data_IF_911119059490
#
_entry.id   IF_911119059490
#
_cell.length_a   1.000
_cell.length_b   1.000
_cell.length_c   1.000
_cell.angle_alpha   90.00
_cell.angle_beta   90.00
_cell.angle_gamma   90.00
#
_symmetry.space_group_name_H-M   'P 1'
#
loop_
_entity.id
_entity.type
_entity.pdbx_description
1 polymer ?
#
# COMPACT_ATOMS: atom_id res chain seq x y z
N UNK A 1 4.11 -2.84 20.43
CA UNK A 1 3.94 -3.80 19.88
C UNK A 1 3.04 -4.52 20.74
N UNK A 2 2.67 -4.29 22.18
CA UNK A 2 1.83 -4.65 23.28
C UNK A 2 0.91 -4.15 22.82
N UNK A 3 0.60 -2.75 22.99
CA UNK A 3 -0.57 -1.84 22.77
C UNK A 3 -1.59 -2.50 21.62
N UNK A 4 -0.63 -2.53 20.57
CA UNK A 4 -1.55 -2.54 19.30
C UNK A 4 -2.15 -4.10 18.98
N UNK A 5 -1.58 -5.06 20.11
CA UNK A 5 -2.16 -6.72 20.39
C UNK A 5 -3.07 -6.56 21.43
N UNK A 6 -3.00 -5.74 21.84
CA UNK A 6 -3.99 -5.42 23.00
C UNK A 6 -5.73 -5.20 22.61
N UNK A 7 -5.23 -3.89 21.48
CA UNK A 7 -6.14 -2.98 21.02
C UNK A 7 -7.21 -4.01 19.77
N UNK A 8 -6.08 -4.87 18.97
CA UNK A 8 -6.51 -6.00 18.47
C UNK A 8 -7.50 -7.20 18.91
N UNK A 9 -7.05 -7.50 20.03
CA UNK A 9 -7.72 -8.49 20.87
C UNK A 9 -9.48 -7.49 21.50
N UNK A 10 -9.01 -6.64 21.95
CA UNK A 10 -10.46 -5.68 22.35
C UNK A 10 -11.30 -5.39 20.84
N UNK A 11 -10.93 -4.91 19.79
CA UNK A 11 -11.46 -4.76 18.33
C UNK A 11 -12.45 -5.94 17.70
N UNK A 12 -10.95 -7.20 18.13
CA UNK A 12 -11.92 -8.20 17.85
C UNK A 12 -13.67 -8.82 18.57
N UNK A 13 -13.60 -8.11 19.92
CA UNK A 13 -14.18 -8.59 20.90
C UNK A 13 -15.61 -7.60 20.76
N UNK A 14 -15.62 -6.60 18.85
CA UNK A 14 -16.79 -5.44 18.83
C UNK A 14 -16.21 -4.25 19.58
N UNK A 15 -14.97 -4.00 20.22
CA UNK A 15 -14.74 -2.90 20.78
C UNK A 15 -14.29 -1.85 19.49
N UNK A 16 -15.66 -1.16 19.44
CA UNK A 16 -15.40 0.29 18.51
C UNK A 16 -14.19 0.82 18.46
N UNK A 17 -13.61 1.90 19.76
CA UNK A 17 -12.81 2.62 19.87
C UNK A 17 -11.03 1.81 19.64
N UNK A 18 -11.05 0.60 20.17
CA UNK A 18 -9.80 -0.15 19.79
C UNK A 18 -9.86 -0.40 18.30
N UNK A 19 -10.63 -0.47 17.60
CA UNK A 19 -10.61 -0.41 15.97
C UNK A 19 -10.71 0.53 15.44
N UNK A 20 -10.94 1.75 15.91
CA UNK A 20 -10.56 3.34 15.71
C UNK A 20 -9.18 3.09 15.93
N UNK A 21 -8.82 3.01 16.76
CA UNK A 21 -6.94 3.33 17.40
C UNK A 21 -6.32 2.57 16.55
N UNK A 22 -6.47 1.24 15.86
CA UNK A 22 -5.57 0.43 14.92
C UNK A 22 -5.59 0.85 13.65
N UNK A 23 -6.84 1.20 13.49
CA UNK A 23 -7.06 2.01 12.02
C UNK A 23 -6.62 3.67 12.23
N UNK A 24 -6.30 4.29 12.90
CA UNK A 24 -5.91 5.52 12.75
C UNK A 24 -3.96 5.59 12.97
N UNK A 25 -3.91 4.32 13.82
CA UNK A 25 -2.54 4.14 13.64
C UNK A 25 -2.15 3.23 12.27
N UNK A 26 -2.54 2.48 11.38
CA UNK A 26 -2.21 2.44 9.84
C UNK A 26 -2.66 2.87 8.56
N UNK A 27 -3.39 3.55 8.94
CA UNK A 27 -3.89 4.52 8.05
C UNK A 27 -3.20 5.62 7.54
N UNK A 28 -2.16 6.11 7.41
CA UNK A 28 -0.92 7.00 7.07
C UNK A 28 -0.32 6.21 6.33
N UNK A 29 0.11 5.14 6.59
CA UNK A 29 1.26 3.77 5.62
C UNK A 29 0.22 3.11 4.58
N UNK A 30 -1.31 3.11 4.98
CA UNK A 30 -2.08 2.37 4.07
C UNK A 30 -2.50 3.15 3.07
N UNK A 31 -2.77 4.73 3.08
CA UNK A 31 -2.75 5.82 2.48
C UNK A 31 -1.74 5.83 1.49
N UNK A 32 -0.18 6.12 2.13
CA UNK A 32 0.84 6.06 0.87
C UNK A 32 0.68 4.81 0.24
N UNK A 33 0.45 4.09 0.37
CA UNK A 33 0.54 2.65 -0.29
C UNK A 33 -0.50 2.51 -1.40
N UNK A 34 -1.70 2.94 -0.84
CA UNK A 34 -2.88 2.84 -2.43
C UNK A 34 -2.35 4.24 -2.80
N UNK A 35 -1.89 5.35 -2.72
CA UNK A 35 -1.94 6.74 -3.53
C UNK A 35 -0.82 6.07 -4.39
N UNK A 36 0.52 5.44 -4.15
CA UNK A 36 1.28 4.74 -5.11
C UNK A 36 0.81 3.71 -5.86
N UNK A 37 0.01 2.99 -5.37
CA UNK A 37 -0.58 1.89 -6.30
C UNK A 37 -1.65 2.51 -7.51
N UNK A 38 -2.51 3.18 -6.70
CA UNK A 38 -4.19 3.84 -7.51
C UNK A 38 -3.62 5.15 -8.29
N UNK A 39 -2.33 5.91 -8.23
CA UNK A 39 -2.21 7.11 -8.80
C UNK A 39 -2.83 8.60 -8.53
N UNK A 40 -3.62 8.25 -7.83
CA UNK A 40 -4.47 9.45 -7.37
C UNK A 40 -4.92 9.88 -5.86
N UNK A 41 -5.85 10.95 -5.08
CA UNK A 41 -5.70 10.87 -3.88
C UNK A 41 -7.11 10.27 -3.90
N UNK A 42 -7.92 10.84 -4.66
CA UNK A 42 -9.19 10.15 -4.24
C UNK A 42 -9.27 8.71 -4.58
N UNK A 43 -8.97 8.12 -5.45
CA UNK A 43 -9.20 6.48 -5.03
C UNK A 43 -7.73 6.46 -4.43
N UNK A 44 -6.77 6.83 -3.77
CA UNK A 44 -6.65 6.44 -2.65
C UNK A 44 -7.43 6.89 -1.46
N UNK A 45 -7.79 7.37 -1.29
CA UNK A 45 -8.96 8.03 0.03
C UNK A 45 -9.29 7.01 -0.26
N UNK A 46 -10.37 6.67 -1.09
CA UNK A 46 -11.44 5.24 -0.92
C UNK A 46 -11.33 4.40 -0.97
N UNK A 47 -9.97 4.01 -1.71
CA UNK A 47 -9.62 2.19 -1.19
C UNK A 47 -9.24 2.28 0.24
N UNK A 48 -8.30 3.06 0.94
CA UNK A 48 -8.75 3.12 2.43
C UNK A 48 -9.46 3.03 3.12
N UNK A 49 -10.69 4.07 2.39
CA UNK A 49 -12.42 3.82 3.36
C UNK A 49 -13.07 2.83 3.16
N UNK A 50 -13.10 2.08 2.12
CA UNK A 50 -13.01 0.82 1.85
C UNK A 50 -13.03 -0.46 2.54
N UNK A 51 -11.34 -0.02 2.83
CA UNK A 51 -10.52 -1.09 3.37
C UNK A 51 -10.84 -1.38 5.01
N UNK A 52 -11.07 0.01 5.55
CA UNK A 52 -12.06 0.28 6.27
C UNK A 52 -12.84 -0.53 6.95
N UNK A 53 -13.82 -0.08 6.26
CA UNK A 53 -15.51 -0.79 6.35
C UNK A 53 -15.19 -2.71 5.72
N UNK A 54 -14.53 -2.41 5.18
CA UNK A 54 -13.92 -4.27 4.74
C UNK A 54 -13.68 -4.92 6.36
N UNK A 55 -12.50 -4.43 6.90
CA UNK A 55 -12.04 -4.79 7.96
C UNK A 55 -12.93 -4.34 9.52
N UNK A 56 -13.71 -3.67 9.30
CA UNK A 56 -14.82 -3.24 10.37
C UNK A 56 -15.81 -4.52 9.97
N UNK A 57 -16.07 -4.64 9.61
CA UNK A 57 -17.27 -6.01 9.55
C UNK A 57 -15.93 -7.43 9.51
N UNK A 58 -14.75 -7.45 9.17
CA UNK A 58 -14.26 -8.44 9.43
C UNK A 58 -13.50 -8.83 10.53
N UNK A 59 -12.97 -7.97 11.46
CA UNK A 59 -12.60 -7.80 12.81
C UNK A 59 -12.23 -8.57 13.42
N UNK A 60 -13.80 -9.63 13.21
CA UNK A 60 -13.95 -10.61 14.12
C UNK A 60 -13.20 -11.86 13.91
N UNK A 61 -12.62 -12.24 12.48
CA UNK A 61 -12.32 -13.24 11.84
C UNK A 61 -10.41 -13.08 11.81
N UNK A 62 -10.02 -11.88 12.72
CA UNK A 62 -8.63 -11.83 12.74
C UNK A 62 -8.05 -13.07 13.39
N UNK A 63 -7.32 -13.72 12.77
CA UNK A 63 -6.76 -15.10 13.54
C UNK A 63 -5.65 -14.61 14.69
N UNK A 64 -4.58 -13.69 14.57
CA UNK A 64 -3.18 -13.99 15.13
C UNK A 64 -3.18 -11.83 15.53
N UNK A 65 -4.22 -11.67 17.13
CA UNK A 65 -3.77 -10.29 17.01
C UNK A 65 -2.39 -9.42 16.67
N UNK A 66 -1.61 -10.33 16.97
CA UNK A 66 0.05 -9.45 16.48
C UNK A 66 -0.03 -9.38 15.09
N UNK A 67 -0.71 -10.16 14.33
CA UNK A 67 -0.53 -9.68 12.13
C UNK A 67 -1.86 -8.72 12.03
N UNK A 68 -2.32 -7.96 12.94
CA UNK A 68 -3.47 -7.00 12.82
C UNK A 68 -2.87 -6.33 11.83
N UNK A 69 -1.55 -5.73 11.99
CA UNK A 69 -1.41 -4.59 10.64
C UNK A 69 -0.89 -5.38 9.51
N UNK A 70 -0.47 -6.16 9.33
CA UNK A 70 -0.65 -7.08 7.98
C UNK A 70 -2.01 -7.31 7.05
N UNK A 71 -3.36 -7.92 8.06
CA UNK A 71 -4.48 -8.43 7.75
C UNK A 71 -4.98 -7.05 7.13
N UNK A 72 -5.00 -5.97 7.57
CA UNK A 72 -5.64 -4.48 7.27
C UNK A 72 -5.24 -4.37 5.61
N UNK A 73 -3.55 -4.25 5.56
CA UNK A 73 -2.84 -4.30 4.83
C UNK A 73 -3.36 -5.75 3.47
N UNK A 74 -3.79 -6.77 3.80
CA UNK A 74 -4.23 -7.80 2.90
C UNK A 74 -5.99 -7.70 2.20
N UNK A 75 -6.05 -6.61 3.20
CA UNK A 75 -7.84 -6.19 2.88
C UNK A 75 -7.50 -4.83 1.69
N UNK A 76 -6.65 -4.22 2.05
CA UNK A 76 -6.48 -2.83 1.29
C UNK A 76 -5.42 -3.47 -0.31
N UNK A 77 -4.84 -4.11 -0.09
CA UNK A 77 -4.16 -5.28 -1.33
C UNK A 77 -5.68 -5.63 -2.45
N UNK A 78 -6.39 -6.39 -1.93
CA UNK A 78 -7.38 -6.60 -2.18
C UNK A 78 -8.33 -5.42 -3.05
N UNK A 79 -8.48 -4.36 -2.06
CA UNK A 79 -9.57 -3.12 -2.60
C UNK A 79 -8.58 -2.64 -3.94
N UNK A 80 -7.17 -2.22 -3.03
CA UNK A 80 -6.49 -1.79 -4.47
C UNK A 80 -6.54 -2.71 -5.86
N UNK A 81 -6.19 -3.70 -5.73
CA UNK A 81 -6.73 -4.84 -7.06
C UNK A 81 -7.86 -4.40 -7.76
N UNK A 82 -9.14 -4.56 -6.89
CA UNK A 82 -10.23 -4.68 -7.67
C UNK A 82 -10.37 -2.90 -7.97
N UNK A 83 -10.35 -1.93 -7.66
CA UNK A 83 -10.20 -0.26 -7.79
C UNK A 83 -9.36 -0.18 -9.26
N UNK A 84 -8.34 -0.93 -9.45
CA UNK A 84 -7.23 -0.88 -10.48
C UNK A 84 -7.88 -1.64 -11.93
N UNK A 85 -8.46 -2.59 -11.56
CA UNK A 85 -9.06 -3.42 -12.53
C UNK A 85 -10.51 -2.89 -13.79
N UNK A 86 -11.26 -1.81 -12.52
CA UNK A 86 -12.17 -0.97 -13.06
C UNK A 86 -11.62 0.60 -13.66
N UNK A 87 -10.76 0.94 -13.31
CA UNK A 87 -9.92 2.27 -14.07
C UNK A 87 -9.00 1.29 -15.36
N UNK A 88 -8.59 0.26 -15.62
CA UNK A 88 -8.05 -0.13 -16.85
C UNK A 88 -9.31 -0.23 -17.67
N UNK A 89 -10.13 -0.34 -17.52
CA UNK A 89 -11.82 -0.09 -18.23
C UNK A 89 -12.09 1.37 -18.63
N UNK A 90 -11.37 2.35 -17.80
CA UNK A 90 -11.67 3.66 -18.35
C UNK A 90 -10.93 4.72 -18.34
N UNK A 91 -9.86 4.63 -18.75
CA UNK A 91 -8.23 5.31 -18.45
C UNK A 91 -8.26 6.73 -18.25
N UNK A 92 -8.16 7.20 -17.27
CA UNK A 92 -7.30 8.46 -16.37
C UNK A 92 -6.39 8.01 -15.65
N UNK A 93 -4.52 8.43 -15.47
CA UNK A 93 -4.03 8.55 -14.37
C UNK A 93 -3.49 9.79 -14.01
N UNK A 94 -4.08 10.12 -13.11
CA UNK A 94 -3.84 12.12 -12.51
C UNK A 94 -2.58 12.08 -11.86
N UNK A 95 -1.43 12.50 -12.36
CA UNK A 95 -0.18 12.63 -12.10
C UNK A 95 -0.12 13.81 -11.10
N UNK A 96 -1.17 14.69 -10.75
CA UNK A 96 -0.60 16.01 -9.57
C UNK A 96 -0.80 15.19 -8.23
N UNK A 97 -1.27 13.86 -8.21
CA UNK A 97 -1.48 13.29 -6.95
C UNK A 97 -1.01 12.88 -5.43
N UNK A 98 0.87 12.65 -5.90
CA UNK A 98 2.23 12.62 -5.43
C UNK A 98 2.79 13.80 -4.59
N UNK A 99 2.34 14.90 -4.57
CA UNK A 99 3.08 16.08 -4.57
C UNK A 99 2.75 16.68 -2.75
N UNK A 100 1.58 16.02 -2.31
CA UNK A 100 1.60 16.26 -0.30
C UNK A 100 1.90 15.23 0.28
N UNK A 101 3.02 14.96 0.56
CA UNK A 101 3.80 14.42 1.89
C UNK A 101 3.53 15.55 2.69
N UNK A 102 2.95 16.30 3.72
CA UNK A 102 3.39 17.10 4.45
C UNK A 102 4.39 16.56 5.32
N UNK A 103 5.85 17.48 5.79
CA UNK A 103 6.14 18.88 4.97
C UNK A 103 7.00 19.57 5.87
N UNK A 104 8.30 19.53 4.65
CA UNK A 104 9.63 21.14 5.39
C UNK A 104 10.49 20.61 3.81
N UNK A 105 10.08 22.01 2.72
CA UNK A 105 10.56 21.49 1.72
C UNK A 105 9.95 21.56 0.33
N UNK A 106 8.72 22.22 0.58
CA UNK A 106 8.28 21.67 -0.68
C UNK A 106 8.45 21.43 -2.16
N UNK A 107 9.26 22.30 -2.57
CA UNK A 107 9.52 22.05 -4.83
C UNK A 107 10.26 20.86 -4.76
N UNK A 108 11.36 20.31 -3.98
CA UNK A 108 12.28 18.72 -4.25
C UNK A 108 11.35 17.93 -3.74
N UNK A 109 10.41 18.10 -2.68
CA UNK A 109 9.96 16.85 -1.97
C UNK A 109 8.68 16.65 -3.52
N UNK A 110 8.00 17.63 -3.67
CA UNK A 110 7.12 17.77 -4.86
C UNK A 110 7.68 16.80 -6.29
N UNK A 111 8.71 17.45 -6.83
CA UNK A 111 9.45 16.89 -7.60
C UNK A 111 9.75 15.44 -7.31
N UNK A 112 10.19 14.76 -6.01
CA UNK A 112 10.54 13.28 -6.11
C UNK A 112 9.68 12.48 -6.00
N UNK A 113 8.33 13.27 -5.35
CA UNK A 113 6.98 12.50 -5.37
C UNK A 113 6.76 12.29 -6.67
N UNK A 114 6.68 13.27 -7.61
CA UNK A 114 5.95 12.92 -9.01
C UNK A 114 7.61 12.13 -9.54
N UNK A 115 8.68 12.37 -9.55
CA UNK A 115 9.68 11.20 -9.77
C UNK A 115 9.33 9.99 -9.46
N UNK A 116 8.77 9.65 -8.47
CA UNK A 116 8.94 8.59 -8.11
C UNK A 116 7.27 7.65 -8.53
N UNK A 117 6.78 8.52 -8.95
CA UNK A 117 5.26 8.11 -9.24
C UNK A 117 5.26 8.11 -10.63
N UNK A 118 6.34 8.19 -11.03
CA UNK A 118 6.68 8.60 -13.01
C UNK A 118 7.53 6.87 -13.06
N UNK A 119 8.39 6.78 -12.64
CA UNK A 119 9.00 5.60 -11.69
C UNK A 119 8.60 4.48 -11.52
N UNK A 120 8.15 4.42 -10.64
CA UNK A 120 6.50 3.65 -10.25
C UNK A 120 5.42 3.38 -11.52
N UNK A 121 5.50 4.29 -12.11
CA UNK A 121 3.96 3.85 -13.52
C UNK A 121 5.43 2.76 -14.40
N UNK A 122 6.26 2.85 -14.75
CA UNK A 122 6.49 1.68 -15.58
C UNK A 122 6.80 0.60 -15.02
N UNK A 123 6.58 0.12 -13.81
CA UNK A 123 6.07 -1.12 -13.40
C UNK A 123 4.59 -2.03 -13.56
N UNK A 124 4.74 -2.85 -14.03
CA UNK A 124 3.49 -3.57 -13.96
C UNK A 124 3.00 -3.41 -12.27
N UNK A 125 1.83 -3.78 -12.92
CA UNK A 125 0.77 -3.32 -11.58
C UNK A 125 1.32 -4.50 -10.16
N UNK A 126 1.18 -5.75 -10.73
CA UNK A 126 1.44 -6.45 -9.30
C UNK A 126 3.26 -6.66 -8.92
N UNK A 127 3.94 -5.88 -9.76
CA UNK A 127 5.51 -5.64 -9.26
C UNK A 127 5.23 -4.39 -8.35
N UNK A 128 4.84 -3.67 -8.95
CA UNK A 128 4.72 -2.27 -8.10
C UNK A 128 4.32 -2.47 -6.97
N UNK A 129 2.83 -3.38 -6.28
CA UNK A 129 2.47 -3.68 -5.53
C UNK A 129 3.53 -4.58 -4.61
N UNK A 130 4.17 -5.24 -4.75
CA UNK A 130 4.65 -6.52 -4.19
C UNK A 130 5.90 -5.69 -3.92
N UNK A 131 6.78 -4.90 -4.76
CA UNK A 131 7.74 -4.06 -4.16
C UNK A 131 7.36 -2.74 -2.85
N UNK A 132 5.92 -2.43 -3.24
CA UNK A 132 5.55 -0.89 -2.15
C UNK A 132 4.90 -1.67 -0.45
N UNK A 133 4.76 -3.18 -0.79
CA UNK A 133 4.05 -3.60 0.29
C UNK A 133 6.10 -4.15 1.19
N UNK A 134 6.72 -4.05 0.53
CA UNK A 134 8.49 -3.98 1.28
C UNK A 134 8.50 -3.21 1.40
N UNK A 135 8.87 -1.55 0.73
CA UNK A 135 8.91 -0.13 1.34
C UNK A 135 8.13 0.69 2.08
N UNK A 136 6.78 0.52 1.60
CA UNK A 136 5.98 1.35 2.40
C UNK A 136 5.71 0.69 3.58
N UNK A 137 5.20 -0.73 2.98
CA UNK A 137 4.55 -1.21 4.57
C UNK A 137 5.67 -2.21 5.85
N UNK A 138 6.90 -2.02 4.97
CA UNK A 138 8.23 -2.59 5.83
C UNK A 138 7.97 -4.10 5.73
N UNK A 139 7.13 -4.75 5.52
CA UNK A 139 6.76 -6.51 5.22
C UNK A 139 8.47 -6.66 4.77
N UNK A 140 8.87 -8.06 5.33
CA UNK A 140 9.48 -9.32 4.87
C UNK A 140 8.90 -9.91 3.48
N UNK A 141 10.01 -10.47 2.23
CA UNK A 141 8.83 -11.73 1.53
C UNK A 141 7.80 -12.39 1.93
N UNK A 142 8.32 -13.54 2.83
CA UNK A 142 7.40 -13.91 3.32
C UNK A 142 6.00 -13.81 4.29
N UNK A 143 6.09 -12.36 4.28
CA UNK A 143 5.04 -11.85 5.15
C UNK A 143 4.14 -11.48 3.58
N UNK A 144 4.81 -10.57 2.73
CA UNK A 144 4.46 -9.92 2.03
C UNK A 144 3.55 -11.40 0.77
N UNK A 145 4.51 -12.80 0.82
CA UNK A 145 3.64 -13.95 0.06
C UNK A 145 2.34 -14.14 1.14
N UNK A 146 1.84 -14.04 1.90
CA UNK A 146 0.69 -14.23 3.05
C UNK A 146 -0.18 -13.02 2.51
N UNK A 147 0.02 -12.18 2.37
CA UNK A 147 -0.73 -10.80 2.14
C UNK A 147 -1.13 -11.21 0.67
N UNK A 148 -0.47 -11.41 -0.34
CA UNK A 148 -0.62 -10.98 -2.10
C UNK A 148 -0.75 -12.60 -2.09
N UNK A 149 -0.80 -13.68 -1.87
CA UNK A 149 -1.33 -15.14 -1.79
C UNK A 149 -0.48 -15.84 -3.00
N UNK A 150 1.16 -15.54 -2.60
CA UNK A 150 1.95 -15.91 -3.90
C UNK A 150 2.72 -16.48 -3.09
N UNK A 151 4.05 -17.86 -4.00
CA UNK A 151 5.15 -18.37 -3.31
C UNK A 151 5.83 -17.64 -2.88
N UNK A 152 7.01 -17.47 -1.62
CA UNK A 152 8.02 -16.57 -1.49
C UNK A 152 9.16 -16.46 -2.63
N UNK A 153 9.34 -17.44 -3.23
CA UNK A 153 10.34 -17.42 -4.08
C UNK A 153 9.84 -16.70 -5.72
N UNK A 154 8.54 -16.77 -5.70
CA UNK A 154 7.43 -15.47 -6.77
C UNK A 154 7.66 -14.15 -6.08
N UNK A 155 7.70 -14.04 -5.11
CA UNK A 155 7.69 -12.87 -4.74
C UNK A 155 8.77 -11.89 -4.90
N UNK A 156 10.07 -12.98 -4.33
CA UNK A 156 11.50 -12.46 -4.85
C UNK A 156 11.84 -11.95 -5.67
N UNK A 157 10.90 -13.02 -6.86
CA UNK A 157 11.66 -12.56 -8.25
C UNK A 157 10.85 -11.29 -8.49
N UNK A 158 9.76 -11.18 -8.20
CA UNK A 158 8.84 -10.01 -8.79
C UNK A 158 9.41 -8.42 -8.00
N UNK A 159 9.71 -8.65 -6.65
CA UNK A 159 10.81 -7.75 -6.07
C UNK A 159 12.20 -7.23 -6.63
N UNK A 160 12.99 -8.37 -7.40
CA UNK A 160 14.02 -8.48 -7.76
C UNK A 160 14.18 -7.33 -9.55
N UNK A 161 12.63 -8.29 -10.13
CA UNK A 161 12.73 -7.26 -11.18
C UNK A 161 12.25 -6.06 -11.33
N UNK A 162 10.96 -6.06 -10.61
CA UNK A 162 10.70 -4.28 -10.33
C UNK A 162 12.39 -3.38 -9.98
N UNK A 163 12.88 -3.89 -9.27
CA UNK A 163 14.32 -2.94 -8.73
C UNK A 163 15.32 -3.10 -10.07
N UNK A 164 15.40 -4.26 -10.83
CA UNK A 164 15.73 -3.92 -12.21
C UNK A 164 15.13 -2.91 -13.20
N UNK A 165 14.25 -3.12 -13.42
CA UNK A 165 13.09 -2.23 -14.43
C UNK A 165 13.63 -0.27 -13.78
N UNK A 166 13.85 -0.49 -12.25
CA UNK A 166 13.86 0.60 -12.16
C UNK A 166 15.23 1.36 -12.03
N UNK A 167 16.36 0.30 -11.83
CA UNK A 167 17.80 0.75 -11.80
C UNK A 167 18.14 1.22 -13.90
N UNK A 168 17.50 0.12 -14.47
CA UNK A 168 17.75 0.78 -16.22
C UNK A 168 17.08 1.93 -16.26
N UNK A 169 15.84 2.63 -15.93
CA UNK A 169 15.61 4.03 -16.10
C UNK A 169 16.55 5.02 -15.54
N UNK A 170 16.70 5.02 -14.35
CA UNK A 170 17.90 5.47 -13.53
C UNK A 170 19.17 6.30 -15.21
N UNK A 171 19.23 4.86 -15.17
CA UNK A 171 20.51 5.08 -16.66
C UNK A 171 20.28 5.44 -17.58
N UNK A 172 19.51 5.19 -18.33
CA UNK A 172 18.64 6.21 -19.39
C UNK A 172 17.99 7.27 -19.27
N UNK A 173 17.94 7.62 -17.46
CA UNK A 173 17.54 9.01 -17.94
C UNK A 173 18.48 9.90 -17.62
N UNK A 174 19.80 9.89 -17.17
CA UNK A 174 20.75 10.40 -16.87
C UNK A 174 21.33 11.31 -18.01
N UNK A 175 21.12 11.23 -19.28
CA UNK A 175 21.94 11.78 -20.18
C UNK A 175 20.69 12.83 -21.24
N UNK A 176 19.66 13.45 -20.30
CA UNK A 176 19.01 14.80 -20.49
C UNK A 176 18.97 16.08 -20.15
#
# INVERSE_FOLDING_TARGET
MEHTVAAAKAAKKGDKAAFGELFERFAPEMYRYALFCLGNRESAADAVQEAALEAYRGIAGLKKPESAKAWFFKILYAVCKRGQRERYEADFVDVDACSDLEADDKTEQVLLGIETAELLGRLNETDRRVLLLSVVGGYSGKEIARIVGMSHGAVRTRVSRALATLRQTDENGGER
#
